data_IF_135697531776
#
_entry.id   IF_135697531776
#
_cell.length_a   1.000
_cell.length_b   1.000
_cell.length_c   1.000
_cell.angle_alpha   90.00
_cell.angle_beta   90.00
_cell.angle_gamma   90.00
#
_symmetry.space_group_name_H-M   'P 1'
#
loop_
_entity.id
_entity.type
_entity.pdbx_description
1 polymer ?
#
# COMPACT_ATOMS: atom_id res chain seq x y z
N UNK A 1 5.44 4.31 9.91
CA UNK A 1 5.73 5.60 9.34
C UNK A 1 7.04 5.68 8.49
N UNK A 2 7.24 6.01 7.57
CA UNK A 2 9.18 6.63 6.50
C UNK A 2 9.17 7.87 6.80
N UNK A 3 10.42 8.22 6.72
CA UNK A 3 10.30 9.56 6.79
C UNK A 3 10.85 10.33 5.01
N UNK A 4 10.29 9.28 4.42
CA UNK A 4 10.74 9.70 2.76
C UNK A 4 8.92 8.61 1.91
N UNK A 5 9.16 8.45 1.24
CA UNK A 5 8.38 8.14 -0.09
C UNK A 5 9.39 7.42 -1.27
N UNK A 6 10.71 7.22 -0.98
CA UNK A 6 11.79 6.40 -2.22
C UNK A 6 11.45 4.60 -2.08
N UNK A 7 11.85 4.35 -2.68
CA UNK A 7 12.16 3.27 -3.15
C UNK A 7 12.46 2.33 -1.87
N UNK A 8 13.53 2.49 -1.06
CA UNK A 8 13.58 1.47 0.29
C UNK A 8 12.62 1.97 0.99
N UNK A 9 11.42 3.22 1.06
CA UNK A 9 10.30 3.39 2.29
C UNK A 9 9.53 1.80 1.72
N UNK A 10 9.10 2.36 0.21
CA UNK A 10 8.19 1.19 -0.04
C UNK A 10 8.40 -0.71 -0.17
N UNK A 11 9.78 -0.85 -0.24
CA UNK A 11 10.64 -2.40 -0.11
C UNK A 11 10.55 -1.88 1.32
N UNK A 12 10.90 -1.95 2.51
CA UNK A 12 10.57 -1.55 3.92
C UNK A 12 8.90 -2.08 4.53
N UNK A 13 8.01 -1.47 3.12
CA UNK A 13 6.54 -1.32 3.91
C UNK A 13 6.01 -2.70 3.85
N UNK A 14 6.28 -3.13 2.29
CA UNK A 14 6.00 -4.13 1.28
C UNK A 14 6.58 -5.76 2.19
N UNK A 15 8.12 -5.62 2.88
CA UNK A 15 8.82 -6.77 3.83
C UNK A 15 7.70 -6.83 5.16
N UNK A 16 7.48 -5.29 5.53
CA UNK A 16 7.11 -5.26 7.05
C UNK A 16 5.41 -6.27 6.96
N UNK A 17 4.71 -5.50 5.55
CA UNK A 17 3.16 -6.38 5.36
C UNK A 17 2.85 -7.57 4.97
N UNK A 18 4.24 -8.08 4.56
CA UNK A 18 4.32 -9.72 4.17
C UNK A 18 4.77 -10.43 5.74
N UNK A 19 5.69 -9.74 6.69
CA UNK A 19 5.94 -10.54 7.83
C UNK A 19 4.74 -10.60 9.05
N UNK A 20 3.79 -9.44 8.44
CA UNK A 20 2.77 -9.43 10.02
C UNK A 20 0.94 -10.06 9.15
N UNK A 21 1.08 -10.22 7.55
CA UNK A 21 0.00 -10.95 7.35
C UNK A 21 -0.42 -11.93 7.36
N UNK A 22 -1.34 -12.54 7.73
CA UNK A 22 -1.84 -14.25 8.50
C UNK A 22 -1.76 -14.81 6.99
N UNK A 23 -1.62 -14.47 6.04
CA UNK A 23 -1.78 -15.27 5.03
C UNK A 23 -0.85 -15.09 3.83
N UNK A 24 -0.78 -16.20 2.57
CA UNK A 24 0.54 -15.85 1.64
C UNK A 24 -0.39 -14.74 0.72
N UNK A 25 0.26 -13.20 0.74
CA UNK A 25 0.24 -12.31 -0.36
C UNK A 25 0.64 -12.77 -2.12
N UNK A 26 -0.16 -12.90 -2.87
CA UNK A 26 -0.05 -13.53 -4.32
C UNK A 26 0.04 -12.24 -5.32
N UNK A 27 -0.46 -11.14 -4.63
CA UNK A 27 0.26 -9.90 -5.82
C UNK A 27 -0.32 -9.10 -5.18
N UNK A 28 0.67 -7.80 -5.60
CA UNK A 28 0.46 -6.60 -5.22
C UNK A 28 0.05 -5.58 -6.38
N UNK A 29 -0.97 -4.34 -5.97
CA UNK A 29 -1.11 -3.20 -7.20
C UNK A 29 -0.86 -1.61 -6.08
N UNK A 30 -0.19 -1.50 -7.37
CA UNK A 30 0.46 -0.11 -6.44
C UNK A 30 0.10 0.81 -8.06
N UNK A 31 0.19 2.24 -7.48
CA UNK A 31 -0.16 3.22 -8.55
C UNK A 31 1.46 3.51 -9.64
N UNK A 32 1.67 4.49 -10.26
CA UNK A 32 2.80 4.05 -11.53
C UNK A 32 3.51 5.04 -10.86
N UNK A 33 3.76 5.31 -9.25
CA UNK A 33 4.71 6.36 -8.92
C UNK A 33 5.99 5.51 -9.01
N UNK A 34 6.89 6.70 -8.81
CA UNK A 34 8.48 6.19 -9.04
C UNK A 34 9.28 5.38 -8.16
N UNK A 35 8.05 5.30 -6.89
CA UNK A 35 8.72 4.24 -6.22
C UNK A 35 8.30 3.08 -6.31
N UNK A 36 7.64 2.73 -6.93
CA UNK A 36 6.65 1.47 -7.52
C UNK A 36 7.45 0.66 -8.73
N UNK A 37 8.09 1.85 -10.20
CA UNK A 37 7.88 1.71 -10.91
C UNK A 37 9.34 2.95 -11.82
N UNK A 38 9.74 2.03 -12.91
CA UNK A 38 10.34 2.47 -13.81
C UNK A 38 9.55 3.04 -15.23
N UNK A 39 8.50 2.33 -15.44
CA UNK A 39 7.98 2.46 -16.87
C UNK A 39 7.46 3.94 -17.02
N UNK A 40 6.96 4.37 -16.05
CA UNK A 40 6.55 6.19 -16.74
C UNK A 40 7.45 7.32 -16.25
N UNK A 41 8.55 7.29 -15.46
CA UNK A 41 9.51 7.49 -15.11
C UNK A 41 10.76 8.40 -16.07
N UNK A 42 10.24 9.38 -16.34
CA UNK A 42 11.32 9.66 -17.56
C UNK A 42 12.80 9.34 -17.90
N UNK A 43 13.43 8.70 -16.46
CA UNK A 43 14.77 8.23 -16.09
C UNK A 43 15.23 7.45 -16.60
N UNK A 44 14.14 6.20 -17.23
CA UNK A 44 14.76 4.70 -17.76
C UNK A 44 14.08 3.95 -18.56
N UNK A 45 14.58 5.18 -19.73
CA UNK A 45 14.62 4.43 -20.86
C UNK A 45 15.76 3.85 -20.82
N UNK A 46 16.11 2.55 -20.95
CA UNK A 46 17.00 1.72 -20.96
C UNK A 46 17.40 2.10 -22.59
N UNK A 47 18.43 1.88 -22.83
CA UNK A 47 18.82 2.41 -24.67
C UNK A 47 18.93 0.93 -25.28
N UNK A 48 18.63 -0.05 -24.60
CA UNK A 48 18.30 -1.23 -24.90
C UNK A 48 16.65 -1.65 -24.37
N UNK A 49 15.84 -2.03 -25.90
CA UNK A 49 14.38 -1.92 -25.29
C UNK A 49 14.07 -3.63 -25.25
N UNK A 50 14.82 -4.63 -25.42
CA UNK A 50 15.08 -5.38 -24.77
C UNK A 50 15.51 -6.38 -23.86
N UNK A 51 15.55 -4.86 -23.02
CA UNK A 51 16.55 -5.72 -21.36
C UNK A 51 16.06 -4.21 -20.85
N UNK A 52 14.95 -4.14 -20.54
CA UNK A 52 14.32 -3.03 -19.60
C UNK A 52 15.01 -3.11 -18.24
N UNK A 53 15.50 -2.06 -17.55
CA UNK A 53 15.77 -1.48 -16.39
C UNK A 53 14.80 -2.04 -15.77
N UNK A 54 15.19 -3.33 -15.05
CA UNK A 54 13.75 -4.02 -13.58
C UNK A 54 14.11 -2.96 -12.29
N UNK A 55 12.70 -2.56 -12.09
CA UNK A 55 12.73 -1.53 -10.77
C UNK A 55 12.80 -2.20 -9.45
N UNK A 56 13.36 -1.90 -8.58
CA UNK A 56 14.37 -3.07 -7.35
C UNK A 56 12.99 -3.48 -6.57
N UNK A 57 11.35 -2.43 -6.55
CA UNK A 57 10.03 -3.09 -5.95
C UNK A 57 9.72 -4.64 -7.04
N UNK A 58 9.78 -4.33 -8.09
CA UNK A 58 9.51 -5.80 -9.24
C UNK A 58 10.43 -6.97 -8.64
N UNK A 59 11.98 -6.55 -8.54
CA UNK A 59 12.56 -7.56 -8.50
C UNK A 59 12.55 -8.09 -7.16
N UNK A 60 12.03 -7.03 -5.79
CA UNK A 60 11.54 -7.86 -4.77
C UNK A 60 10.19 -8.85 -4.85
N UNK A 61 9.46 -8.36 -5.58
CA UNK A 61 7.88 -9.27 -5.44
C UNK A 61 8.49 -10.14 -6.21
N UNK A 62 9.24 -10.39 -7.78
CA UNK A 62 9.31 -11.49 -8.14
C UNK A 62 10.70 -12.84 -7.79
N UNK A 63 11.28 -12.17 -6.31
CA UNK A 63 12.38 -12.81 -5.71
C UNK A 63 11.23 -13.53 -4.61
N UNK A 64 10.19 -12.72 -4.45
CA UNK A 64 8.99 -13.29 -3.28
C UNK A 64 7.60 -14.21 -4.02
N UNK A 65 7.80 -14.75 -5.15
CA UNK A 65 6.69 -15.38 -5.62
C UNK A 65 5.21 -14.49 -6.03
N UNK A 66 5.63 -13.06 -5.95
CA UNK A 66 4.23 -12.40 -6.20
C UNK A 66 4.60 -11.66 -7.48
N UNK A 67 3.26 -11.29 -7.81
CA UNK A 67 2.56 -10.52 -9.21
C UNK A 67 2.32 -9.40 -8.48
N UNK A 68 3.39 -8.35 -9.58
CA UNK A 68 3.16 -6.83 -9.11
C UNK A 68 2.24 -6.24 -10.32
N UNK A 69 1.20 -5.59 -9.67
CA UNK A 69 0.29 -4.93 -11.14
C UNK A 69 0.87 -3.12 -11.27
N UNK A 70 0.55 -3.07 -12.09
CA UNK A 70 -0.17 -1.45 -12.11
C UNK A 70 -1.10 -1.06 -12.41
N UNK A 71 -1.80 0.35 -11.93
CA UNK A 71 -2.74 0.61 -12.57
C UNK A 71 -2.92 1.31 -13.93
N UNK A 72 -3.92 1.35 -14.53
CA UNK A 72 -3.60 1.68 -16.22
C UNK A 72 -3.27 3.20 -16.01
N UNK A 73 -2.66 3.63 -16.89
CA UNK A 73 -2.35 5.03 -17.29
C UNK A 73 -4.02 6.14 -17.35
N UNK A 74 -4.14 7.08 -16.46
CA UNK A 74 -5.71 7.50 -16.68
C UNK A 74 -6.11 7.20 -16.02
N UNK A 75 -6.55 5.81 -15.50
CA UNK A 75 -7.50 5.00 -14.76
C UNK A 75 -7.76 4.96 -13.23
N UNK A 76 -7.59 6.26 -12.70
CA UNK A 76 -7.08 6.41 -11.05
C UNK A 76 -7.87 5.20 -10.23
N UNK A 77 -9.42 5.21 -10.73
CA UNK A 77 -10.52 4.46 -10.30
C UNK A 77 -10.41 3.11 -10.30
N UNK A 78 -9.02 2.79 -10.59
CA UNK A 78 -8.52 1.30 -10.22
C UNK A 78 -7.79 1.44 -8.92
N UNK A 79 -7.89 2.63 -8.26
CA UNK A 79 -7.26 2.63 -7.13
C UNK A 79 -8.33 3.31 -6.18
N UNK A 80 -9.54 3.37 -6.49
CA UNK A 80 -10.80 4.19 -5.71
C UNK A 80 -10.66 3.20 -3.74
N UNK A 81 -10.66 2.32 -3.98
CA UNK A 81 -10.55 1.10 -2.59
C UNK A 81 -9.41 2.00 -1.65
N UNK A 82 -8.34 2.49 -2.26
CA UNK A 82 -7.29 2.83 -1.49
C UNK A 82 -7.05 4.46 -1.37
N UNK A 83 -7.89 4.73 -2.59
CA UNK A 83 -7.81 6.29 -2.23
C UNK A 83 -9.53 6.36 -1.25
N UNK A 84 -10.55 6.03 -1.29
CA UNK A 84 -11.92 5.77 -0.15
C UNK A 84 -10.55 5.87 1.31
N UNK A 85 -10.06 4.96 1.49
CA UNK A 85 -9.24 5.03 2.77
C UNK A 85 -8.22 6.12 2.84
N UNK A 86 -7.68 6.59 2.56
CA UNK A 86 -6.35 7.80 2.36
C UNK A 86 -7.65 9.19 2.88
N UNK A 87 -8.61 8.96 2.28
CA UNK A 87 -9.75 9.92 2.47
C UNK A 87 -10.54 10.24 3.56
N UNK A 88 -10.57 8.67 3.97
CA UNK A 88 -10.92 8.42 5.57
C UNK A 88 -9.96 8.91 6.59
N UNK A 89 -8.85 8.65 6.21
CA UNK A 89 -7.57 8.83 6.99
C UNK A 89 -7.51 10.24 6.90
N UNK A 90 -7.34 11.34 6.14
CA UNK A 90 -7.48 12.17 5.96
C UNK A 90 -8.12 12.92 6.81
N UNK A 91 -10.12 12.64 6.57
CA UNK A 91 -11.13 13.43 7.50
C UNK A 91 -11.32 13.53 8.83
N UNK A 92 -10.76 11.81 9.44
CA UNK A 92 -11.23 11.64 10.74
C UNK A 92 -10.05 11.53 11.51
N UNK A 93 -8.92 11.52 11.15
CA UNK A 93 -7.53 11.63 11.57
C UNK A 93 -6.19 12.76 11.55
N UNK A 94 -6.02 12.94 10.16
CA UNK A 94 -4.97 13.87 10.22
C UNK A 94 -5.22 15.53 9.72
N UNK A 95 -6.80 15.55 9.59
CA UNK A 95 -7.57 16.84 9.42
C UNK A 95 -7.64 17.31 11.06
N UNK A 96 -7.44 16.41 11.67
CA UNK A 96 -7.81 16.61 13.67
C UNK A 96 -6.82 16.50 14.29
N UNK A 97 -5.55 15.89 13.51
CA UNK A 97 -4.37 15.57 14.45
C UNK A 97 -3.42 17.08 14.91
N UNK A 98 -3.72 16.76 16.25
CA UNK A 98 -2.18 17.76 16.94
C UNK A 98 -1.19 16.89 17.85
N UNK A 99 -0.16 17.28 17.16
CA UNK A 99 0.72 15.93 17.50
C UNK A 99 2.36 17.20 17.91
N UNK A 100 3.02 17.01 19.30
CA UNK A 100 3.98 17.40 19.35
C UNK A 100 5.51 16.92 19.01
N UNK A 101 5.37 15.61 18.78
CA UNK A 101 7.04 14.65 18.56
C UNK A 101 6.57 13.48 17.84
N UNK A 102 7.12 13.03 17.08
CA UNK A 102 6.85 12.39 15.83
C UNK A 102 6.69 11.06 16.79
N UNK A 103 7.01 10.56 17.63
CA UNK A 103 6.56 9.59 18.60
C UNK A 103 5.58 9.26 18.98
N UNK A 104 5.05 11.45 19.35
CA UNK A 104 3.40 10.66 19.61
C UNK A 104 2.68 10.49 18.48
N UNK A 105 3.41 11.22 17.17
CA UNK A 105 2.06 11.01 16.01
C UNK A 105 1.98 9.33 15.98
N UNK A 106 3.30 8.84 15.82
CA UNK A 106 3.48 7.09 15.78
C UNK A 106 2.04 6.15 16.42
N UNK A 107 2.24 6.42 17.83
CA UNK A 107 1.39 6.36 18.89
C UNK A 107 0.06 6.75 18.44
N UNK A 108 -0.89 8.06 18.21
CA UNK A 108 -1.45 7.87 17.62
C UNK A 108 -2.26 7.64 16.27
N UNK A 109 -1.36 7.44 15.35
CA UNK A 109 -1.84 6.81 14.73
C UNK A 109 -1.77 4.79 14.56
N UNK A 110 -1.12 4.52 15.66
CA UNK A 110 -1.02 3.19 16.06
C UNK A 110 -2.49 3.10 16.40
N UNK A 111 -2.98 3.75 17.54
CA UNK A 111 -4.31 3.99 17.94
C UNK A 111 -5.37 4.07 16.68
N UNK A 112 -5.29 5.23 16.31
CA UNK A 112 -6.09 4.83 15.01
C UNK A 112 -6.14 4.23 13.66
N UNK A 113 -5.33 3.61 13.66
CA UNK A 113 -5.42 1.90 12.81
C UNK A 113 -6.38 0.37 13.81
N UNK A 114 -5.94 0.84 15.14
CA UNK A 114 -6.53 -0.33 15.70
C UNK A 114 -8.51 0.04 16.04
N UNK A 115 -8.58 1.52 16.22
CA UNK A 115 -9.98 1.53 16.03
C UNK A 115 -10.45 1.88 14.26
N UNK A 116 -9.70 1.96 13.28
CA UNK A 116 -10.11 1.45 12.21
C UNK A 116 -10.69 0.57 11.57
N UNK A 117 -9.60 -0.26 12.05
CA UNK A 117 -9.47 -1.90 12.14
C UNK A 117 -10.98 -2.70 12.71
N UNK A 118 -11.73 -2.14 14.11
CA UNK A 118 -12.82 -2.29 14.52
C UNK A 118 -13.87 -1.50 13.89
N UNK A 119 -13.78 -0.80 13.03
CA UNK A 119 -14.78 0.27 12.45
C UNK A 119 -15.54 -0.80 11.08
N UNK A 120 -17.13 -0.72 10.90
CA UNK A 120 -17.55 -1.40 10.48
C UNK A 120 -17.72 -0.72 8.71
N UNK A 121 -17.52 -1.25 8.00
CA UNK A 121 -17.19 -0.97 6.44
C UNK A 121 -18.29 -1.35 5.68
N UNK A 122 -19.09 0.03 5.05
CA UNK A 122 -19.90 -0.61 4.09
C UNK A 122 -19.42 -1.55 2.72
N UNK A 123 -18.16 -1.29 2.22
CA UNK A 123 -17.26 -2.09 1.29
C UNK A 123 -16.90 -3.51 2.01
N UNK A 124 -17.08 -3.88 2.81
CA UNK A 124 -17.00 -5.16 3.77
C UNK A 124 -18.55 -5.45 4.29
N UNK A 125 -19.52 -5.24 3.25
CA UNK A 125 -21.09 -5.91 3.99
C UNK A 125 -21.19 -5.46 4.96
N UNK A 126 -21.22 -4.18 6.11
CA UNK A 126 -21.12 -4.10 6.93
C UNK A 126 -19.83 -5.00 8.34
N UNK A 127 -19.12 -5.80 7.34
CA UNK A 127 -18.05 -6.36 8.70
C UNK A 127 -16.98 -5.30 9.00
N UNK A 128 -16.28 -5.10 10.57
CA UNK A 128 -14.96 -4.67 10.35
C UNK A 128 -13.76 -5.31 9.79
N UNK A 129 -13.12 -4.67 9.03
CA UNK A 129 -11.78 -4.97 8.46
C UNK A 129 -11.42 -6.77 9.31
N UNK A 130 -10.91 -6.23 10.64
CA UNK A 130 -10.52 -7.19 11.49
C UNK A 130 -11.56 -8.70 11.53
N UNK A 131 -13.18 -8.74 11.38
CA UNK A 131 -14.20 -9.63 11.29
C UNK A 131 -13.69 -10.41 9.52
N UNK A 132 -13.51 -9.62 8.50
CA UNK A 132 -13.20 -9.82 7.75
C UNK A 132 -11.96 -10.92 7.49
N UNK A 133 -11.06 -10.26 7.58
CA UNK A 133 -9.49 -11.34 8.10
C UNK A 133 -9.65 -12.35 8.52
N UNK A 134 -10.39 -12.80 9.78
CA UNK A 134 -10.81 -13.66 10.47
C UNK A 134 -11.57 -14.85 9.67
N UNK A 135 -12.57 -13.79 8.92
CA UNK A 135 -13.58 -15.14 7.85
C UNK A 135 -12.67 -15.76 6.82
N UNK A 136 -11.20 -15.67 6.95
CA UNK A 136 -10.78 -16.25 5.37
C UNK A 136 -10.57 -15.60 4.16
N UNK A 137 -10.87 -14.44 4.27
CA UNK A 137 -10.75 -13.50 2.60
C UNK A 137 -9.17 -14.02 2.14
N UNK A 138 -9.51 -15.10 1.69
CA UNK A 138 -8.04 -15.92 0.74
C UNK A 138 -7.62 -14.73 -0.20
N UNK A 139 -7.76 -14.02 -0.76
CA UNK A 139 -7.72 -13.19 -2.18
C UNK A 139 -8.00 -11.32 -1.85
N UNK A 140 -6.97 -11.22 -0.85
CA UNK A 140 -6.79 -9.49 -0.45
C UNK A 140 -5.77 -8.91 -1.31
N UNK A 141 -6.15 -8.61 -2.54
CA UNK A 141 -5.34 -8.00 -3.34
C UNK A 141 -5.00 -6.18 -2.75
N UNK A 142 -3.04 -6.35 -2.18
CA UNK A 142 -3.08 -5.13 -1.41
C UNK A 142 -2.57 -4.30 -2.55
#
# INVERSE_FOLDING_TARGET
>A
MYDDMGNNSAIKFLRKVISIAPFKIQSVKTDNGSCFTNRYTGYLKSSDPFNPKLHAFDILCAKLGMEHYLIDPGKPAQNGKVERSHRTDQESFYDQLVFKSFEELRYKLKLWNMYYNDLEHCGLNGKTPNQALRLGVQNVCI
#
